data_IF_974385001435
#
_entry.id   IF_974385001435
#
_cell.length_a   1.000
_cell.length_b   1.000
_cell.length_c   1.000
_cell.angle_alpha   90.00
_cell.angle_beta   90.00
_cell.angle_gamma   90.00
#
_symmetry.space_group_name_H-M   'P 1'
#
loop_
_entity.id
_entity.type
_entity.pdbx_description
1 polymer ?
#
# COMPACT_ATOMS: atom_id res chain seq x y z
N UNK A 1 9.80 3.60 29.66
CA UNK A 1 10.39 2.47 29.00
C UNK A 1 11.20 2.84 28.09
N UNK A 2 12.20 2.75 28.76
CA UNK A 2 13.78 3.35 27.39
C UNK A 2 13.87 2.90 25.80
N UNK A 3 13.31 4.07 25.15
CA UNK A 3 13.19 3.45 23.41
C UNK A 3 14.21 3.12 22.94
N UNK A 4 14.67 2.07 22.46
CA UNK A 4 16.22 1.35 21.79
C UNK A 4 16.00 2.72 20.51
N UNK A 5 16.61 3.38 20.58
CA UNK A 5 16.77 4.70 19.25
C UNK A 5 18.38 4.53 19.33
N UNK A 6 18.77 4.06 17.91
CA UNK A 6 20.31 4.64 17.61
C UNK A 6 20.60 5.93 17.20
N UNK A 7 21.38 6.92 17.43
CA UNK A 7 21.53 8.45 17.43
C UNK A 7 23.04 8.39 17.16
N UNK A 8 23.47 8.66 15.91
CA UNK A 8 25.19 8.63 15.52
C UNK A 8 25.60 9.59 15.66
N UNK A 9 26.96 9.67 16.16
CA UNK A 9 27.49 11.17 15.90
C UNK A 9 27.42 12.12 14.86
N UNK A 10 27.61 11.64 13.65
CA UNK A 10 26.83 12.23 12.47
C UNK A 10 26.05 13.13 12.73
N UNK A 11 24.40 12.01 12.92
CA UNK A 11 23.30 12.62 12.92
C UNK A 11 23.12 13.62 14.27
N UNK A 12 23.83 13.48 15.61
CA UNK A 12 24.16 14.07 16.67
C UNK A 12 24.72 15.46 16.21
N UNK A 13 26.18 15.60 15.50
CA UNK A 13 26.44 16.80 15.57
C UNK A 13 25.63 17.63 14.57
N UNK A 14 24.37 17.27 13.56
CA UNK A 14 23.40 17.76 12.89
C UNK A 14 22.85 18.44 13.25
N UNK A 15 22.00 17.36 14.04
CA UNK A 15 20.84 18.36 15.25
C UNK A 15 20.75 18.56 16.46
N UNK A 16 22.42 18.53 16.77
CA UNK A 16 22.49 19.26 18.16
C UNK A 16 22.48 18.20 19.19
N UNK A 17 23.27 18.38 20.63
CA UNK A 17 23.46 17.52 21.75
C UNK A 17 21.55 17.49 22.52
N UNK A 18 20.82 18.52 22.46
CA UNK A 18 19.97 18.71 23.19
C UNK A 18 18.69 18.06 22.31
N UNK A 19 18.65 18.47 21.23
CA UNK A 19 17.42 17.45 20.63
C UNK A 19 17.83 15.90 20.39
N UNK A 20 19.01 15.48 20.13
CA UNK A 20 20.13 13.97 20.55
C UNK A 20 19.13 13.53 21.88
N UNK A 21 19.31 14.67 23.18
CA UNK A 21 18.78 13.97 24.49
C UNK A 21 17.50 14.02 24.52
N UNK A 22 16.67 14.40 23.57
CA UNK A 22 15.50 15.07 23.60
C UNK A 22 14.44 13.74 23.10
N UNK A 23 15.08 13.05 21.50
CA UNK A 23 15.17 12.08 20.93
C UNK A 23 15.34 10.60 21.76
N UNK A 24 16.66 10.40 22.32
CA UNK A 24 16.29 9.50 22.98
C UNK A 24 15.89 9.42 24.38
N UNK A 25 15.44 9.73 25.40
CA UNK A 25 14.57 10.36 26.40
C UNK A 25 13.11 10.09 25.91
N UNK A 26 12.59 10.51 24.80
CA UNK A 26 11.41 9.48 24.10
C UNK A 26 10.58 10.61 24.05
N UNK A 27 11.17 12.09 24.20
CA UNK A 27 10.27 13.23 24.10
C UNK A 27 9.41 13.66 22.45
N UNK A 28 10.70 13.52 21.70
CA UNK A 28 10.69 14.36 20.48
C UNK A 28 10.71 12.96 19.46
N UNK A 29 10.75 11.36 19.62
CA UNK A 29 10.52 10.00 19.06
C UNK A 29 9.63 9.70 19.06
N UNK A 30 8.57 9.25 17.98
CA UNK A 30 7.07 8.42 17.68
C UNK A 30 7.07 7.30 18.31
N UNK A 31 6.03 6.58 18.43
CA UNK A 31 6.39 5.42 19.81
C UNK A 31 6.36 4.27 18.16
N UNK A 32 5.44 5.21 17.02
CA UNK A 32 5.54 4.23 16.05
C UNK A 32 5.89 5.05 14.88
N UNK A 33 6.60 4.39 13.76
CA UNK A 33 7.18 4.69 12.52
C UNK A 33 6.82 3.90 10.80
N UNK A 34 6.85 3.98 10.09
CA UNK A 34 7.02 3.00 9.16
C UNK A 34 8.48 3.69 8.71
N UNK A 35 9.32 2.19 8.55
CA UNK A 35 10.48 2.54 8.14
C UNK A 35 11.05 3.03 6.27
N UNK A 36 11.97 3.94 6.73
CA UNK A 36 12.31 4.36 5.44
C UNK A 36 13.01 3.40 4.28
N UNK A 37 13.23 2.85 4.93
CA UNK A 37 13.98 1.57 3.78
C UNK A 37 13.03 0.41 3.38
N UNK A 38 12.28 -0.38 4.57
CA UNK A 38 11.52 -1.32 3.94
C UNK A 38 10.00 -1.08 4.20
N UNK A 39 9.73 0.12 4.39
CA UNK A 39 8.27 0.89 4.51
C UNK A 39 7.50 -0.07 5.54
N UNK A 40 7.67 -0.96 6.16
CA UNK A 40 7.22 -1.89 7.15
C UNK A 40 7.10 -1.29 8.58
N UNK A 41 5.83 -1.41 9.41
CA UNK A 41 5.61 -0.55 10.53
C UNK A 41 6.86 -0.82 11.32
N UNK A 42 7.28 -0.02 12.53
CA UNK A 42 8.05 0.01 13.79
C UNK A 42 7.37 0.34 14.97
N UNK A 43 8.06 0.02 15.71
CA UNK A 43 8.05 0.48 17.55
C UNK A 43 9.14 1.00 17.58
N UNK A 44 9.73 2.32 18.18
CA UNK A 44 10.66 2.43 19.31
C UNK A 44 10.99 1.87 20.23
N UNK A 45 9.99 1.47 21.14
CA UNK A 45 9.72 0.53 22.02
C UNK A 45 10.52 -0.68 22.44
N UNK A 46 10.15 -1.40 20.66
CA UNK A 46 10.25 -2.94 21.09
C UNK A 46 10.68 -3.54 19.98
N UNK A 47 11.74 -2.40 19.49
CA UNK A 47 12.88 -2.70 18.46
C UNK A 47 13.65 -1.81 17.99
N UNK A 48 15.02 -2.43 18.33
CA UNK A 48 15.73 -0.85 17.98
C UNK A 48 15.88 -0.80 16.51
N UNK A 49 16.18 1.02 16.73
CA UNK A 49 15.73 1.86 15.73
C UNK A 49 16.67 2.97 15.49
N UNK A 50 16.96 2.89 13.92
CA UNK A 50 18.10 4.25 13.88
C UNK A 50 16.86 5.31 13.41
N UNK A 51 18.65 5.98 13.71
CA UNK A 51 17.29 7.34 13.25
C UNK A 51 18.15 8.07 11.98
N UNK A 52 17.95 8.70 10.71
CA UNK A 52 18.33 8.48 9.47
C UNK A 52 17.85 10.37 9.35
N UNK A 53 19.09 11.00 9.19
CA UNK A 53 18.85 12.46 8.87
C UNK A 53 19.17 12.85 7.07
N UNK A 54 18.41 13.36 6.55
CA UNK A 54 18.24 13.36 5.23
C UNK A 54 18.82 15.20 5.33
N UNK A 55 19.14 15.23 4.30
CA UNK A 55 19.85 16.45 4.53
C UNK A 55 19.77 17.25 3.28
N UNK A 56 19.22 18.56 3.24
CA UNK A 56 19.12 19.31 1.82
C UNK A 56 19.96 20.64 2.07
N UNK A 57 19.77 21.34 0.97
CA UNK A 57 20.68 22.88 0.74
C UNK A 57 20.14 23.70 2.11
N UNK A 58 18.72 23.67 2.24
CA UNK A 58 17.52 24.76 2.63
C UNK A 58 17.17 23.67 4.49
N UNK A 59 17.07 22.79 4.16
CA UNK A 59 15.98 21.45 4.80
C UNK A 59 16.69 20.16 5.46
N UNK A 60 16.25 19.80 6.89
CA UNK A 60 16.77 18.49 7.35
C UNK A 60 15.43 17.88 7.58
N UNK A 61 15.30 17.00 7.22
CA UNK A 61 14.16 16.01 7.67
C UNK A 61 14.99 14.60 8.34
N UNK A 62 14.43 14.20 9.88
CA UNK A 62 14.42 13.28 10.27
C UNK A 62 13.59 12.27 10.20
N UNK A 63 14.03 11.03 9.99
CA UNK A 63 13.12 9.90 9.55
C UNK A 63 13.93 8.18 10.24
N UNK A 64 13.11 7.35 10.79
CA UNK A 64 13.25 6.60 11.35
C UNK A 64 13.28 5.19 10.43
N UNK A 65 14.30 4.09 10.81
CA UNK A 65 14.10 2.74 10.23
C UNK A 65 14.47 1.83 11.50
N UNK A 66 14.33 0.40 10.33
CA UNK A 66 14.80 -0.70 11.65
C UNK A 66 16.19 -0.52 11.57
N UNK A 67 16.94 -0.92 12.66
CA UNK A 67 18.22 -0.88 12.50
C UNK A 67 19.20 -1.94 11.57
N UNK A 68 18.14 -2.83 11.37
CA UNK A 68 18.71 -4.23 10.51
C UNK A 68 18.94 -3.89 9.50
N UNK A 69 17.65 -2.63 8.83
CA UNK A 69 17.71 -2.86 7.44
C UNK A 69 18.62 -1.20 7.17
N UNK A 70 18.69 -0.16 8.12
CA UNK A 70 19.53 1.13 8.11
C UNK A 70 20.18 1.70 8.87
N UNK A 71 21.27 1.50 9.16
CA UNK A 71 22.16 2.36 10.50
C UNK A 71 22.07 3.63 10.42
N UNK A 72 22.02 4.11 11.94
CA UNK A 72 21.75 5.78 11.99
C UNK A 72 22.73 6.08 11.31
N UNK A 73 22.68 7.54 10.39
CA UNK A 73 23.42 7.76 9.44
C UNK A 73 22.50 9.49 8.91
N UNK A 74 23.70 10.47 7.93
CA UNK A 74 23.06 11.88 7.80
C UNK A 74 23.58 11.06 5.98
N UNK A 75 22.01 11.54 5.28
CA UNK A 75 21.94 11.22 3.96
C UNK A 75 22.09 12.54 3.27
N UNK A 76 22.78 12.86 2.53
CA UNK A 76 22.26 14.05 1.68
C UNK A 76 21.92 13.87 0.60
N UNK A 77 20.90 14.84 0.12
CA UNK A 77 19.91 14.38 -0.45
C UNK A 77 19.21 15.85 -1.54
N UNK A 78 19.34 15.78 -2.52
CA UNK A 78 18.54 17.20 -3.47
C UNK A 78 17.48 17.69 -2.67
N UNK A 79 17.38 19.29 -2.61
CA UNK A 79 16.35 20.37 -2.14
C UNK A 79 15.38 19.79 -2.54
N UNK A 80 15.04 19.58 -4.30
CA UNK A 80 13.84 18.91 -4.52
C UNK A 80 13.22 17.25 -3.90
N UNK A 81 14.46 16.41 -3.92
CA UNK A 81 14.11 15.64 -3.74
C UNK A 81 13.05 15.72 -1.85
N UNK A 82 13.89 15.96 -0.88
CA UNK A 82 13.79 16.39 -0.19
C UNK A 82 12.19 17.12 0.32
N UNK A 83 11.75 18.15 -0.49
CA UNK A 83 10.62 19.28 -0.83
C UNK A 83 9.35 17.91 -1.48
N UNK A 84 9.30 16.85 -1.85
CA UNK A 84 9.12 15.70 -2.48
C UNK A 84 8.69 14.79 -1.56
N UNK A 85 9.90 14.46 -0.57
CA UNK A 85 9.86 13.62 0.81
C UNK A 85 8.45 14.42 1.97
N UNK A 86 9.04 15.79 2.15
CA UNK A 86 8.34 16.47 3.28
C UNK A 86 6.74 16.61 2.59
N UNK A 87 6.55 16.92 1.46
CA UNK A 87 4.82 17.10 0.61
C UNK A 87 4.05 15.35 1.35
N UNK A 88 5.26 14.29 1.15
CA UNK A 88 4.06 13.25 1.28
C UNK A 88 4.09 12.82 2.53
N UNK A 89 5.13 13.37 3.69
CA UNK A 89 5.21 13.13 5.10
C UNK A 89 4.00 14.04 5.93
N UNK A 90 3.45 15.28 5.05
CA UNK A 90 2.81 16.58 5.58
C UNK A 90 1.80 15.92 5.18
N UNK A 91 1.48 15.60 3.55
CA UNK A 91 0.14 14.55 3.16
C UNK A 91 -0.13 13.36 4.10
N UNK A 92 0.53 12.64 4.47
CA UNK A 92 0.46 11.23 5.35
C UNK A 92 -0.09 11.87 6.88
N UNK A 93 0.76 12.91 7.29
CA UNK A 93 0.40 13.46 8.51
C UNK A 93 -0.76 14.37 8.73
N UNK A 94 -1.36 14.94 7.64
CA UNK A 94 -2.92 15.30 7.59
C UNK A 94 -3.49 14.62 7.58
N UNK A 95 -3.25 13.28 6.78
CA UNK A 95 -4.47 12.37 6.59
C UNK A 95 -4.12 11.52 8.00
N UNK A 96 -3.46 11.69 9.03
CA UNK A 96 -3.61 10.86 10.50
C UNK A 96 -3.66 12.17 11.70
N UNK A 97 -3.92 13.37 11.37
CA UNK A 97 -5.07 13.83 12.04
C UNK A 97 -6.66 13.66 11.92
N UNK A 98 -7.57 12.79 12.82
CA UNK A 98 -8.73 12.81 12.82
C UNK A 98 -9.43 14.75 12.31
N UNK A 99 -10.00 14.70 10.48
CA UNK A 99 -10.51 15.27 10.19
C UNK A 99 -11.30 15.61 10.87
N UNK A 100 -12.06 17.18 11.32
CA UNK A 100 -13.29 17.06 12.11
C UNK A 100 -14.21 16.42 10.83
N UNK A 101 -14.97 15.56 11.86
CA UNK A 101 -16.28 14.21 10.45
C UNK A 101 -16.70 15.60 10.51
N UNK A 102 -17.41 15.91 8.69
CA UNK A 102 -18.43 16.82 9.01
C UNK A 102 -19.10 15.61 8.64
N UNK A 103 -20.36 15.45 8.61
CA UNK A 103 -21.60 14.38 8.51
C UNK A 103 -21.75 14.27 7.33
N UNK A 104 -20.80 14.86 6.00
CA UNK A 104 -21.38 14.88 4.54
C UNK A 104 -19.84 14.25 3.68
N UNK A 105 -18.53 13.99 4.42
CA UNK A 105 -17.45 13.67 4.01
C UNK A 105 -18.03 12.38 3.47
N UNK A 106 -18.12 11.53 2.42
CA UNK A 106 -18.08 10.08 2.28
C UNK A 106 -16.42 10.23 2.90
N UNK A 107 -17.26 8.67 3.42
CA UNK A 107 -15.40 7.79 4.32
C UNK A 107 -14.80 6.97 3.06
N UNK A 108 -13.58 7.22 2.86
CA UNK A 108 -13.29 6.57 1.76
C UNK A 108 -12.34 5.77 2.71
N UNK A 109 -12.44 4.42 2.00
CA UNK A 109 -12.05 3.05 2.39
C UNK A 109 -10.61 3.25 1.86
N UNK A 110 -9.30 2.81 2.98
CA UNK A 110 -8.03 2.81 2.52
C UNK A 110 -7.85 0.84 2.09
N UNK A 111 -7.73 0.68 0.32
CA UNK A 111 -6.70 -0.38 -0.08
C UNK A 111 -5.47 -0.67 -0.03
N UNK A 112 -5.04 -1.49 0.13
CA UNK A 112 -3.84 -2.53 -0.25
C UNK A 112 -4.00 -2.58 -1.04
N UNK A 113 -2.92 -2.54 -1.99
CA UNK A 113 -2.79 -3.45 -3.38
C UNK A 113 -1.36 -4.21 -3.26
N UNK A 114 -1.20 -5.29 -3.57
CA UNK A 114 0.09 -5.87 -4.10
C UNK A 114 -0.26 -6.85 -5.67
N UNK A 115 1.29 -6.47 -6.41
CA UNK A 115 1.00 -7.14 -7.31
C UNK A 115 2.14 -8.44 -7.72
N UNK A 116 1.45 -9.37 -8.19
CA UNK A 116 1.94 -10.59 -8.44
C UNK A 116 1.55 -11.70 -9.67
N UNK A 117 2.57 -12.82 -9.94
CA UNK A 117 2.06 -13.42 -11.08
C UNK A 117 1.35 -15.12 -10.54
N UNK A 118 0.60 -14.83 -11.64
CA UNK A 118 0.23 -16.79 -11.10
C UNK A 118 0.06 -17.84 -12.46
N UNK A 119 0.51 -18.78 -12.41
CA UNK A 119 0.22 -19.47 -13.22
C UNK A 119 -0.77 -20.27 -13.07
N UNK A 120 -2.08 -19.76 -14.00
CA UNK A 120 -2.86 -20.32 -14.50
C UNK A 120 -3.13 -21.22 -15.80
N UNK A 121 -3.41 -22.36 -15.89
CA UNK A 121 -3.76 -23.26 -17.36
C UNK A 121 -1.79 -23.40 -17.90
N UNK A 122 -0.81 -23.25 -17.15
CA UNK A 122 0.26 -23.22 -17.43
C UNK A 122 0.56 -22.26 -18.45
N UNK A 123 -0.04 -20.75 -17.95
CA UNK A 123 0.46 -19.20 -18.65
C UNK A 123 0.75 -18.72 -17.38
N UNK A 124 1.43 -17.62 -17.54
CA UNK A 124 1.69 -16.95 -16.42
C UNK A 124 0.78 -15.72 -16.80
N UNK A 125 -0.21 -15.62 -15.36
CA UNK A 125 -1.28 -14.47 -15.25
C UNK A 125 -0.45 -12.89 -14.55
N UNK A 126 -0.98 -12.07 -15.15
CA UNK A 126 -0.32 -10.73 -14.49
C UNK A 126 -1.68 -10.75 -13.32
N UNK A 127 -1.42 -10.33 -11.72
CA UNK A 127 -2.41 -10.37 -10.64
C UNK A 127 -1.93 -8.79 -9.78
N UNK A 128 -3.19 -8.64 -9.25
CA UNK A 128 -3.17 -7.86 -8.10
C UNK A 128 -4.00 -8.32 -7.22
N UNK A 129 -3.59 -8.49 -6.47
CA UNK A 129 -4.55 -8.03 -4.95
C UNK A 129 -4.68 -7.30 -3.94
N UNK A 130 -6.17 -6.96 -3.79
CA UNK A 130 -6.56 -5.80 -2.87
C UNK A 130 -7.25 -6.23 -1.99
N UNK A 131 -6.56 -5.62 -0.35
CA UNK A 131 -7.17 -6.04 0.26
C UNK A 131 -7.58 -4.46 1.41
N UNK A 132 -8.62 -4.20 1.72
CA UNK A 132 -8.81 -2.87 2.64
C UNK A 132 -8.00 -3.07 3.97
N UNK A 133 -7.45 -1.77 4.39
CA UNK A 133 -6.83 -1.83 5.51
C UNK A 133 -7.99 -1.88 7.03
N UNK A 134 -9.13 -1.62 6.95
CA UNK A 134 -9.65 -2.07 7.78
C UNK A 134 -11.32 -2.89 7.16
N UNK A 135 -12.07 -2.95 8.06
CA UNK A 135 -13.29 -3.55 7.85
C UNK A 135 -14.32 -2.36 6.94
N UNK A 136 -14.70 -2.65 5.87
CA UNK A 136 -15.97 -2.12 5.15
C UNK A 136 -17.75 -2.17 5.69
N UNK A 137 -17.74 -0.93 6.04
CA UNK A 137 -19.37 -0.65 6.67
C UNK A 137 -19.96 -0.01 5.56
N UNK A 138 -21.50 -0.44 5.17
CA UNK A 138 -22.60 0.13 4.67
C UNK A 138 -22.87 1.25 5.50
N UNK A 139 -22.68 2.96 5.13
CA UNK A 139 -23.34 3.90 5.98
C UNK A 139 -24.66 3.78 6.23
N UNK A 140 -25.47 3.66 7.73
CA UNK A 140 -26.35 3.24 8.20
C UNK A 140 -26.24 2.11 8.33
N UNK A 141 -25.50 1.23 8.37
CA UNK A 141 -26.04 -0.59 9.40
C UNK A 141 -24.76 -0.27 10.58
N UNK A 142 -25.57 -0.51 11.56
CA UNK A 142 -24.89 -1.31 12.92
C UNK A 142 -24.48 -2.16 12.90
N UNK A 143 -22.99 -1.82 13.32
CA UNK A 143 -22.17 -3.96 13.88
C UNK A 143 -20.58 -3.99 12.56
N UNK A 144 -20.30 -4.80 13.25
CA UNK A 144 -19.36 -4.99 12.76
C UNK A 144 -18.98 -6.23 11.39
N UNK A 145 -19.58 -5.62 10.42
CA UNK A 145 -19.97 -6.59 9.30
C UNK A 145 -19.28 -6.04 8.31
N UNK A 146 -18.21 -6.71 7.78
CA UNK A 146 -17.43 -6.72 6.56
C UNK A 146 -18.35 -6.70 5.44
N UNK A 147 -18.36 -5.64 4.62
CA UNK A 147 -19.38 -5.68 3.62
C UNK A 147 -18.31 -5.71 2.35
N UNK A 148 -17.21 -5.48 2.12
CA UNK A 148 -16.38 -5.58 1.14
C UNK A 148 -16.76 -6.75 -0.31
N UNK A 149 -16.38 -7.85 -0.04
CA UNK A 149 -16.78 -8.77 -0.85
C UNK A 149 -18.35 -8.46 -1.63
N UNK A 150 -19.57 -8.15 -0.39
CA UNK A 150 -20.36 -8.48 -0.87
C UNK A 150 -20.50 -7.05 -1.93
N UNK A 151 -19.83 -5.78 -1.27
CA UNK A 151 -20.29 -4.59 -2.41
C UNK A 151 -19.48 -4.87 -3.56
N UNK A 152 -18.28 -5.74 -3.72
CA UNK A 152 -17.80 -6.25 -5.08
C UNK A 152 -18.56 -7.02 -6.00
N UNK A 153 -19.16 -8.02 -5.34
CA UNK A 153 -19.59 -8.73 -6.49
C UNK A 153 -21.17 -7.81 -7.07
N UNK A 154 -21.43 -7.06 -5.99
CA UNK A 154 -22.49 -6.05 -6.45
C UNK A 154 -22.40 -5.16 -8.02
N UNK A 155 -20.63 -5.34 -7.67
CA UNK A 155 -19.91 -4.16 -9.12
C UNK A 155 -19.49 -5.30 -10.05
N UNK A 156 -19.46 -6.66 -10.23
CA UNK A 156 -19.71 -7.75 -11.26
C UNK A 156 -18.50 -8.80 -10.68
N UNK A 157 -17.73 -8.30 -9.52
CA UNK A 157 -16.77 -9.50 -9.18
C UNK A 157 -17.27 -10.54 -9.22
N UNK A 158 -16.91 -12.07 -9.74
CA UNK A 158 -17.32 -12.98 -9.63
C UNK A 158 -16.56 -13.85 -8.02
N UNK A 159 -17.30 -14.66 -7.30
CA UNK A 159 -16.71 -15.66 -6.52
C UNK A 159 -15.74 -16.62 -6.70
N UNK A 160 -14.55 -17.17 -5.74
CA UNK A 160 -13.78 -17.55 -6.77
C UNK A 160 -13.91 -18.98 -5.76
N UNK A 161 -13.59 -20.34 -5.95
CA UNK A 161 -13.53 -21.07 -5.60
C UNK A 161 -12.23 -22.10 -5.41
N UNK A 162 -11.54 -21.52 -6.68
CA UNK A 162 -10.33 -22.16 -7.07
C UNK A 162 -9.37 -21.03 -7.58
N UNK A 163 -8.00 -20.89 -7.53
CA UNK A 163 -7.23 -20.26 -8.38
C UNK A 163 -7.26 -20.93 -9.70
N UNK A 164 -7.42 -21.68 -10.30
CA UNK A 164 -7.05 -22.55 -11.27
C UNK A 164 -7.64 -21.98 -12.76
N UNK A 165 -8.65 -20.99 -12.86
CA UNK A 165 -9.24 -20.79 -13.95
C UNK A 165 -9.39 -18.71 -13.95
N UNK A 166 -8.86 -18.63 -15.49
CA UNK A 166 -9.17 -17.66 -15.36
C UNK A 166 -9.76 -16.31 -14.77
N UNK A 167 -10.72 -15.00 -13.88
CA UNK A 167 -11.89 -15.24 -13.86
C UNK A 167 -12.40 -14.20 -15.09
N UNK A 168 -13.93 -14.06 -15.25
CA UNK A 168 -14.51 -13.64 -16.02
C UNK A 168 -14.64 -11.87 -16.14
N UNK A 169 -14.42 -12.05 -17.33
CA UNK A 169 -14.04 -10.35 -17.53
C UNK A 169 -15.09 -9.31 -16.89
N UNK A 170 -14.77 -8.24 -16.75
CA UNK A 170 -15.98 -7.38 -15.61
C UNK A 170 -15.86 -5.84 -16.69
N UNK A 171 -17.11 -5.63 -17.47
CA UNK A 171 -17.57 -4.42 -17.97
C UNK A 171 -16.67 -3.29 -17.20
N UNK A 172 -16.66 -1.88 -18.29
CA UNK A 172 -16.68 -1.13 -18.01
C UNK A 172 -14.89 -0.53 -16.53
N UNK A 173 -14.59 -1.56 -16.10
CA UNK A 173 -13.54 -2.01 -15.80
C UNK A 173 -12.58 -1.82 -15.80
N UNK A 174 -11.28 -1.50 -15.50
CA UNK A 174 -9.65 -1.34 -16.04
C UNK A 174 -8.91 -1.08 -15.26
N UNK A 175 -7.72 -1.44 -15.86
CA UNK A 175 -6.43 -1.13 -14.62
C UNK A 175 -5.31 -0.27 -15.41
N UNK A 176 -5.27 0.90 -14.81
CA UNK A 176 -4.25 2.09 -15.49
C UNK A 176 -3.10 2.06 -15.19
N UNK A 177 -2.54 1.42 -16.42
CA UNK A 177 -1.00 1.09 -16.57
C UNK A 177 -0.22 2.19 -17.65
N UNK A 178 0.73 2.94 -16.69
CA UNK A 178 1.35 4.18 -17.68
C UNK A 178 2.87 3.70 -17.18
N UNK A 179 3.69 4.19 -18.30
CA UNK A 179 5.34 4.15 -18.34
C UNK A 179 6.02 2.68 -17.52
N UNK A 180 4.67 1.88 -17.86
CA UNK A 180 5.51 0.89 -16.76
C UNK A 180 5.07 0.71 -15.64
N UNK A 181 4.54 1.43 -14.84
CA UNK A 181 4.02 1.51 -13.32
C UNK A 181 2.60 1.68 -13.40
N UNK A 182 1.76 0.57 -12.60
CA UNK A 182 0.75 0.60 -11.74
C UNK A 182 0.13 2.13 -11.33
N UNK A 183 -0.95 3.02 -11.51
CA UNK A 183 -1.38 3.76 -11.26
C UNK A 183 -2.78 4.17 -10.75
N UNK A 184 -4.00 3.11 -11.05
CA UNK A 184 -4.98 2.91 -10.69
C UNK A 184 -5.95 1.75 -11.09
N UNK A 185 -6.61 1.05 -10.46
CA UNK A 185 -8.06 0.75 -10.81
C UNK A 185 -9.15 1.39 -11.00
N UNK A 186 -9.98 1.34 -12.31
CA UNK A 186 -10.65 2.25 -12.81
C UNK A 186 -12.02 1.39 -12.51
N UNK A 187 -13.16 1.84 -12.19
CA UNK A 187 -14.15 1.55 -12.60
C UNK A 187 -15.39 1.95 -13.11
N UNK A 188 -16.45 1.88 -14.01
CA UNK A 188 -17.33 2.33 -14.96
C UNK A 188 -17.85 3.23 -14.21
N UNK A 189 -17.61 4.38 -15.12
CA UNK A 189 -18.62 6.10 -14.84
C UNK A 189 -20.41 6.07 -14.37
N UNK A 190 -20.69 6.36 -13.79
CA UNK A 190 -22.25 6.53 -13.38
C UNK A 190 -22.98 6.79 -14.69
N UNK A 191 -23.83 6.20 -14.81
CA UNK A 191 -24.87 6.42 -15.87
C UNK A 191 -23.95 6.55 -17.47
N UNK A 192 -22.82 5.32 -17.41
CA UNK A 192 -21.81 5.53 -18.89
C UNK A 192 -20.79 6.81 -19.49
N UNK A 193 -20.81 7.02 -18.00
CA UNK A 193 -19.71 8.72 -17.83
C UNK A 193 -18.43 8.02 -18.25
N UNK A 194 -17.38 9.22 -17.89
CA UNK A 194 -15.91 8.83 -18.36
C UNK A 194 -15.74 7.78 -16.58
N UNK A 195 -14.46 6.64 -16.82
CA UNK A 195 -14.29 5.42 -15.85
C UNK A 195 -13.64 6.75 -14.39
N UNK A 196 -13.70 6.29 -13.31
CA UNK A 196 -13.38 7.06 -12.14
C UNK A 196 -12.45 6.18 -11.68
N UNK A 197 -11.14 6.83 -10.86
CA UNK A 197 -10.86 5.74 -9.91
C UNK A 197 -11.66 4.67 -8.89
N UNK A 198 -11.79 3.59 -9.18
CA UNK A 198 -11.66 3.15 -7.67
C UNK A 198 -10.87 2.98 -6.75
N UNK A 199 -9.39 2.80 -7.18
CA UNK A 199 -8.08 2.59 -6.46
C UNK A 199 -7.60 3.54 -7.15
N UNK A 200 -6.46 4.18 -6.30
CA UNK A 200 -5.79 5.18 -7.07
C UNK A 200 -4.32 4.92 -6.27
N UNK A 201 -3.15 4.66 -6.90
CA UNK A 201 -1.33 4.88 -6.26
C UNK A 201 -1.27 5.86 -5.71
N UNK A 202 -0.94 6.49 -4.23
CA UNK A 202 -0.23 7.68 -3.89
C UNK A 202 0.95 8.51 -4.50
N UNK A 203 1.57 7.11 -5.20
CA UNK A 203 2.64 7.28 -6.02
C UNK A 203 2.83 6.01 -6.85
N UNK A 204 3.23 6.05 -8.31
CA UNK A 204 3.05 5.29 -8.79
C UNK A 204 3.82 4.17 -8.94
N UNK A 205 2.96 3.08 -8.37
CA UNK A 205 3.49 1.52 -8.22
C UNK A 205 4.84 1.20 -8.52
N UNK A 206 5.52 0.48 -8.89
CA UNK A 206 6.35 -0.54 -9.70
C UNK A 206 6.36 -1.56 -9.91
N UNK A 207 6.12 -2.47 -11.10
CA UNK A 207 5.91 -3.60 -11.08
C UNK A 207 7.03 -4.54 -11.80
N UNK A 208 7.10 -5.97 -11.19
CA UNK A 208 8.11 -6.49 -12.31
C UNK A 208 8.05 -6.49 -13.59
N UNK A 209 9.58 -6.96 -13.76
CA UNK A 209 9.32 -6.57 -15.41
C UNK A 209 8.39 -7.95 -16.05
N UNK A 210 9.15 -9.21 -15.08
CA UNK A 210 7.98 -9.84 -15.72
C UNK A 210 6.65 -9.57 -15.66
N UNK A 211 6.10 -9.20 -14.82
CA UNK A 211 4.76 -9.19 -14.22
C UNK A 211 4.46 -7.90 -16.06
N UNK A 212 5.30 -7.07 -16.11
CA UNK A 212 4.65 -6.36 -17.53
C UNK A 212 4.51 -6.97 -18.50
N UNK A 213 5.55 -7.85 -18.46
CA UNK A 213 5.75 -8.86 -19.63
C UNK A 213 4.54 -9.97 -19.80
N UNK A 214 4.20 -10.34 -18.60
CA UNK A 214 3.11 -11.07 -19.01
C UNK A 214 1.34 -9.94 -19.28
N UNK A 215 1.55 -8.99 -18.74
CA UNK A 215 0.44 -7.67 -18.75
C UNK A 215 0.60 -7.91 -20.50
N UNK A 216 1.86 -7.12 -21.28
CA UNK A 216 2.15 -7.05 -22.25
C UNK A 216 1.48 -8.35 -23.32
N UNK A 217 1.50 -9.79 -23.00
CA UNK A 217 0.85 -10.46 -23.65
C UNK A 217 -0.22 -11.18 -23.37
N UNK A 218 -0.61 -11.05 -22.58
CA UNK A 218 -2.01 -11.33 -21.87
C UNK A 218 -2.99 -10.38 -22.50
N UNK A 219 -2.73 -8.78 -21.93
CA UNK A 219 -3.30 -7.32 -22.58
C UNK A 219 -4.83 -7.57 -21.28
N UNK A 220 -4.31 -7.99 -20.37
CA UNK A 220 -5.25 -8.26 -19.11
C UNK A 220 -5.15 -8.15 -17.87
N UNK A 221 -5.18 -8.28 -16.54
CA UNK A 221 -4.61 -8.00 -15.17
C UNK A 221 -5.59 -8.57 -14.48
N UNK A 222 -5.55 -9.63 -13.99
CA UNK A 222 -6.87 -10.40 -12.84
C UNK A 222 -6.70 -9.71 -11.43
N UNK A 223 -7.73 -9.40 -11.28
CA UNK A 223 -7.50 -8.76 -10.05
C UNK A 223 -8.27 -9.29 -8.68
N UNK A 224 -8.23 -9.73 -8.11
CA UNK A 224 -8.44 -10.56 -6.97
C UNK A 224 -8.56 -9.74 -5.77
N UNK A 225 -9.51 -9.66 -5.24
CA UNK A 225 -9.56 -9.52 -3.50
C UNK A 225 -10.20 -10.18 -2.48
N UNK A 226 -10.49 -9.57 -1.22
CA UNK A 226 -9.93 -10.64 -0.25
C UNK A 226 -10.85 -9.80 1.10
N UNK A 227 -11.19 -9.82 2.16
CA UNK A 227 -11.46 -9.13 3.32
C UNK A 227 -10.11 -8.52 3.84
N UNK A 228 -9.93 -7.71 4.57
CA UNK A 228 -8.79 -7.30 5.49
C UNK A 228 -8.29 -8.31 6.15
N UNK A 229 -6.51 -8.85 6.23
CA UNK A 229 -5.72 -9.20 6.82
C UNK A 229 -5.70 -10.91 5.90
N UNK A 230 -6.37 -11.36 5.07
CA UNK A 230 -6.42 -12.65 4.37
C UNK A 230 -5.60 -12.99 3.56
N UNK A 231 -5.01 -12.65 3.25
CA UNK A 231 -3.94 -12.64 2.12
C UNK A 231 -2.44 -12.13 2.70
N UNK A 232 -2.35 -11.01 2.87
CA UNK A 232 -1.27 -10.15 3.32
C UNK A 232 -0.47 -9.66 2.32
N UNK A 233 0.99 -9.47 2.90
CA UNK A 233 2.11 -9.40 1.70
C UNK A 233 2.41 -10.87 1.88
N UNK A 234 2.53 -11.18 0.54
CA UNK A 234 3.25 -12.53 -0.12
C UNK A 234 4.77 -12.24 -0.93
N UNK A 235 5.77 -12.94 0.13
CA UNK A 235 7.33 -11.87 -0.51
C UNK A 235 7.66 -13.40 -1.59
N UNK A 236 7.10 -14.06 -1.88
CA UNK A 236 7.09 -15.21 -2.93
C UNK A 236 5.60 -15.80 -3.36
N UNK A 237 5.97 -16.02 -4.92
CA UNK A 237 4.30 -15.59 -6.18
C UNK A 237 3.90 -17.50 -5.58
N UNK A 238 4.56 -18.18 -4.83
CA UNK A 238 4.48 -19.83 -4.75
C UNK A 238 3.31 -19.38 -3.04
N UNK A 239 3.59 -18.53 -2.02
CA UNK A 239 3.51 -17.99 -1.25
C UNK A 239 1.76 -17.56 -1.34
N UNK A 240 1.75 -16.52 -2.07
CA UNK A 240 0.69 -15.48 -2.66
C UNK A 240 -1.05 -16.55 -3.28
N UNK A 241 0.12 -17.65 -3.84
CA UNK A 241 -1.25 -18.57 -4.48
C UNK A 241 -1.80 -19.59 -3.51
N UNK A 242 -0.69 -20.13 -2.74
CA UNK A 242 -0.87 -20.91 -1.64
C UNK A 242 -2.65 -19.92 -0.60
N UNK A 243 -1.82 -18.64 -0.25
CA UNK A 243 -3.03 -17.58 0.37
C UNK A 243 -3.99 -17.39 -0.19
N UNK A 244 -4.24 -16.91 -1.39
CA UNK A 244 -5.12 -17.33 -2.49
C UNK A 244 -6.11 -18.46 -2.62
N UNK A 245 -5.46 -19.57 -2.73
CA UNK A 245 -6.45 -20.98 -2.51
C UNK A 245 -7.02 -21.12 -1.26
N UNK A 246 -6.47 -20.56 -0.05
CA UNK A 246 -6.75 -21.00 1.03
C UNK A 246 -7.97 -19.58 1.47
N UNK A 247 -7.96 -18.83 0.83
CA UNK A 247 -8.90 -17.47 1.06
C UNK A 247 -10.40 -18.14 0.59
N UNK A 248 -9.99 -18.36 -1.41
CA UNK A 248 -11.21 -19.32 -2.24
C UNK A 248 -12.02 -20.71 -1.41
N UNK A 249 -10.97 -21.41 -0.90
CA UNK A 249 -11.52 -22.68 0.18
C UNK A 249 -12.39 -21.86 0.86
N UNK A 250 -11.76 -21.25 1.57
CA UNK A 250 -13.01 -20.09 2.50
C UNK A 250 -14.55 -19.04 2.56
N UNK A 251 -14.07 -19.63 1.16
CA UNK A 251 -15.03 -18.65 0.30
C UNK A 251 -15.10 -16.95 0.36
N UNK A 252 -13.86 -16.68 0.95
CA UNK A 252 -12.53 -15.07 1.34
C UNK A 252 -12.77 -14.51 0.03
N UNK A 253 -13.17 -14.88 -1.23
CA UNK A 253 -12.03 -14.01 -2.36
C UNK A 253 -12.96 -14.16 -3.52
N UNK A 254 -13.04 -12.77 -4.31
CA UNK A 254 -13.72 -12.67 -5.80
C UNK A 254 -12.38 -12.22 -6.30
N UNK A 255 -13.02 -12.16 -7.60
CA UNK A 255 -11.73 -11.86 -8.33
C UNK A 255 -12.69 -11.59 -9.88
N UNK A 256 -12.13 -10.55 -11.30
CA UNK A 256 -12.62 -10.55 -11.98
C UNK A 256 -10.76 -10.54 -12.66
N UNK A 257 -11.19 -10.05 -14.16
CA UNK A 257 -10.51 -9.92 -15.25
C UNK A 257 -10.50 -8.46 -15.77
N UNK A 258 -9.96 -7.58 -15.94
CA UNK A 258 -9.67 -6.17 -16.37
C UNK A 258 -8.70 -5.83 -17.53
N UNK A 259 -9.07 -5.53 -18.39
CA UNK A 259 -8.32 -4.88 -19.54
C UNK A 259 -7.18 -3.61 -19.00
N UNK A 260 -6.53 -3.45 -19.71
CA UNK A 260 -5.65 -2.62 -19.53
C UNK A 260 -6.47 -1.20 -20.18
N UNK A 261 -5.94 0.17 -19.16
CA UNK A 261 -6.45 1.40 -19.94
C UNK A 261 -4.92 2.21 -19.93
N UNK A 262 -4.78 3.19 -20.68
CA UNK A 262 -3.78 3.83 -21.21
C UNK A 262 -2.29 2.90 -21.57
N UNK A 263 -2.31 2.41 -22.84
CA UNK A 263 -0.45 1.79 -23.17
C UNK A 263 -0.14 3.10 -24.10
#
# INVERSE_FOLDING_TARGET
VPRMLDVSDDVRAEIGDEEAARLLGGDSAPGSYDCTSCRTPGHTERERTSTVLFVGEETAVLAFAHAACIPSQVVPVSEEQLQGAVRSITAASEQSAPAPITPDSPLQAELGVTSGLLLIGGELQPALVVEPLGPIARPGTDGPVDVFLPLLIEQGFAPVAAVDQVPAPTPGWSVLLAMGQLHAILQPGTGGGTPTAWWQAHQAMQVAAEWRSAVNKTQRVLVFAAPVGTIGQQPREDLLREALDRAAARGQLVAAAMPLAGT
#
